data_IF_101383562064
#
_entry.id   IF_101383562064
#
_cell.length_a   1.000
_cell.length_b   1.000
_cell.length_c   1.000
_cell.angle_alpha   90.00
_cell.angle_beta   90.00
_cell.angle_gamma   90.00
#
_symmetry.space_group_name_H-M   'P 1'
#
loop_
_entity.id
_entity.type
_entity.pdbx_description
1 polymer ?
#
# COMPACT_ATOMS: atom_id res chain seq x y z
N UNK A 1 12.28 0.92 8.02
CA UNK A 1 10.98 1.13 8.35
C UNK A 1 10.69 2.67 7.56
N UNK A 2 11.44 3.98 7.97
CA UNK A 2 11.24 5.45 7.74
C UNK A 2 11.10 6.02 6.02
N UNK A 3 12.17 4.82 5.54
CA UNK A 3 11.95 4.63 4.18
C UNK A 3 10.16 4.66 2.91
N UNK A 4 10.18 3.38 4.20
CA UNK A 4 8.60 2.85 3.62
C UNK A 4 7.79 4.08 3.81
N UNK A 5 7.48 4.47 4.98
CA UNK A 5 6.47 5.75 5.32
C UNK A 5 6.43 6.45 3.80
N UNK A 6 7.92 6.85 4.51
CA UNK A 6 8.37 8.29 2.92
C UNK A 6 8.05 7.99 1.42
N UNK A 7 8.30 6.68 0.95
CA UNK A 7 7.67 6.16 -0.03
C UNK A 7 6.10 6.21 -0.33
N UNK A 8 5.02 5.32 0.71
CA UNK A 8 3.64 5.83 0.56
C UNK A 8 2.92 7.36 1.33
N UNK A 9 4.02 7.65 2.37
CA UNK A 9 3.29 9.33 2.03
C UNK A 9 3.82 9.98 0.41
N UNK A 10 4.91 9.71 -0.04
CA UNK A 10 5.03 10.30 -1.41
C UNK A 10 4.03 9.89 -2.44
N UNK A 11 3.79 8.59 -2.64
CA UNK A 11 2.55 7.97 -3.92
C UNK A 11 1.33 7.78 -3.14
N UNK A 12 1.27 8.71 -2.11
CA UNK A 12 -0.53 8.79 -1.49
C UNK A 12 -1.40 8.96 -2.28
N UNK A 13 -0.96 10.32 -2.99
CA UNK A 13 -2.02 10.60 -3.90
C UNK A 13 -2.98 9.32 -5.23
N UNK A 14 -1.53 8.94 -5.70
CA UNK A 14 -1.32 8.29 -7.05
C UNK A 14 -2.18 6.38 -6.50
N UNK A 15 -1.64 6.38 -5.39
CA UNK A 15 -2.00 4.95 -4.41
C UNK A 15 -3.75 5.33 -4.33
N UNK A 16 -4.37 6.01 -3.85
CA UNK A 16 -5.61 6.54 -3.59
C UNK A 16 -6.50 6.68 -4.81
N UNK A 17 -5.80 6.68 -6.25
CA UNK A 17 -6.52 7.03 -7.21
C UNK A 17 -5.83 5.78 -7.93
N UNK A 18 -5.61 5.32 -8.17
CA UNK A 18 -5.29 3.97 -8.90
C UNK A 18 -5.46 2.56 -8.89
N UNK A 19 -5.31 2.46 -7.07
CA UNK A 19 -5.19 0.92 -6.71
C UNK A 19 -6.75 0.05 -6.84
N UNK A 20 -6.46 -1.11 -7.90
CA UNK A 20 -8.02 -1.71 -7.45
C UNK A 20 -8.25 -2.74 -6.09
N UNK A 21 -8.94 -1.88 -5.47
CA UNK A 21 -9.15 -2.03 -4.25
C UNK A 21 -9.84 -4.00 -3.80
N UNK A 22 -10.65 -4.23 -4.43
CA UNK A 22 -11.52 -5.67 -4.25
C UNK A 22 -10.79 -6.91 -3.95
N UNK A 23 -9.60 -7.13 -5.02
CA UNK A 23 -9.02 -8.22 -4.97
C UNK A 23 -7.54 -8.11 -4.25
N UNK A 24 -7.22 -6.56 -3.75
CA UNK A 24 -6.07 -6.44 -3.42
C UNK A 24 -6.19 -6.82 -2.03
N UNK A 25 -6.93 -6.17 -1.14
CA UNK A 25 -8.01 -6.49 0.03
C UNK A 25 -7.90 -8.07 0.93
N UNK A 26 -8.58 -8.87 -0.27
CA UNK A 26 -8.80 -9.96 -0.54
C UNK A 26 -7.92 -10.58 0.19
N UNK A 27 -6.35 -10.41 -0.97
CA UNK A 27 -4.88 -10.82 -0.89
C UNK A 27 -4.59 -10.46 0.35
N UNK A 28 -4.51 -9.05 1.07
CA UNK A 28 -4.23 -8.74 2.07
C UNK A 28 -4.56 -9.09 3.54
N UNK A 29 -5.49 -9.52 3.03
CA UNK A 29 -6.54 -10.13 4.37
C UNK A 29 -5.95 -12.05 4.38
N UNK A 30 -5.78 -12.39 3.60
CA UNK A 30 -5.39 -13.73 3.07
C UNK A 30 -4.40 -14.01 3.42
N UNK A 31 -2.99 -12.97 3.53
CA UNK A 31 -1.47 -12.96 3.93
C UNK A 31 -1.46 -12.68 5.23
N UNK A 32 -2.43 -11.86 5.90
CA UNK A 32 -2.83 -11.85 7.54
C UNK A 32 -1.69 -10.35 7.38
N UNK A 33 -1.79 -9.76 6.28
CA UNK A 33 -1.35 -8.42 6.35
C UNK A 33 -2.29 -7.10 6.66
N UNK A 34 -3.54 -7.54 6.69
CA UNK A 34 -4.11 -6.76 7.55
C UNK A 34 -5.47 -7.60 8.10
N UNK A 35 -6.19 -7.53 9.10
CA UNK A 35 -7.30 -8.52 10.06
C UNK A 35 -8.90 -7.86 9.38
N UNK A 36 -9.44 -9.01 9.33
CA UNK A 36 -11.12 -8.50 9.30
C UNK A 36 -11.50 -7.31 9.67
N UNK A 37 -10.97 -6.69 11.09
CA UNK A 37 -11.67 -5.84 11.61
C UNK A 37 -11.05 -4.69 10.51
N UNK A 38 -9.54 -4.25 10.45
CA UNK A 38 -9.06 -3.42 9.74
C UNK A 38 -9.93 -3.21 8.13
N UNK A 39 -9.87 -4.57 7.71
CA UNK A 39 -10.52 -4.39 7.12
C UNK A 39 -12.43 -3.50 7.01
N UNK A 40 -13.34 -3.87 7.58
CA UNK A 40 -13.97 -3.56 8.18
C UNK A 40 -13.85 -1.67 8.32
N UNK A 41 -13.26 -1.72 8.51
CA UNK A 41 -12.76 0.05 8.66
C UNK A 41 -12.86 0.87 7.39
N UNK A 42 -11.98 0.10 6.33
CA UNK A 42 -11.70 0.48 5.39
C UNK A 42 -12.86 0.20 4.57
N UNK A 43 -13.73 -0.75 4.52
CA UNK A 43 -15.36 -0.76 3.71
C UNK A 43 -16.45 0.00 4.27
N UNK A 44 -16.01 0.67 5.67
CA UNK A 44 -17.34 1.99 5.97
C UNK A 44 -16.97 3.02 5.33
N UNK A 45 -15.63 3.02 4.08
CA UNK A 45 -15.62 4.56 3.14
C UNK A 45 -16.58 4.20 1.89
N UNK A 46 -17.32 4.91 1.92
CA UNK A 46 -18.21 5.53 1.12
C UNK A 46 -17.41 5.02 -0.66
N UNK A 47 -16.43 5.62 -1.01
CA UNK A 47 -15.81 6.12 -2.31
C UNK A 47 -14.60 5.09 -2.49
N UNK A 48 -14.14 4.33 -3.39
CA UNK A 48 -13.13 3.46 -3.71
C UNK A 48 -12.15 4.08 -3.45
N UNK A 49 -11.47 5.43 -3.92
CA UNK A 49 -10.16 6.08 -3.41
C UNK A 49 -10.16 6.83 -2.20
N UNK A 50 -11.36 6.61 -1.29
CA UNK A 50 -10.99 6.88 -0.09
C UNK A 50 -10.50 5.83 0.96
N UNK A 51 -11.37 4.09 0.25
CA UNK A 51 -10.64 2.92 0.97
C UNK A 51 -9.58 2.68 0.50
N UNK A 52 -8.85 3.41 -1.11
CA UNK A 52 -7.34 3.11 -0.90
C UNK A 52 -6.53 3.65 -0.46
N UNK A 53 -7.05 5.46 0.16
CA UNK A 53 -6.50 5.81 0.84
C UNK A 53 -6.14 5.46 2.13
N UNK A 54 -7.43 5.12 3.03
CA UNK A 54 -7.40 4.42 4.34
C UNK A 54 -6.60 3.21 4.43
N UNK A 55 -6.38 2.22 3.15
CA UNK A 55 -5.74 1.19 3.20
C UNK A 55 -3.80 1.82 3.13
N UNK A 56 -3.70 2.63 2.60
CA UNK A 56 -2.21 3.21 2.46
C UNK A 56 -2.02 3.63 4.14
N UNK A 57 -2.65 4.48 4.54
CA UNK A 57 -2.58 4.99 5.87
C UNK A 57 -2.43 3.98 6.68
N UNK A 58 -2.97 2.58 6.82
CA UNK A 58 -2.88 1.74 7.40
C UNK A 58 -1.60 1.23 7.28
N UNK A 59 -1.63 0.88 5.93
CA UNK A 59 -0.08 0.30 5.57
C UNK A 59 1.20 1.20 6.51
N UNK A 60 1.27 2.35 6.48
CA UNK A 60 2.11 3.14 6.99
C UNK A 60 2.55 3.25 8.24
N UNK A 61 1.45 2.25 8.94
CA UNK A 61 1.45 2.45 10.63
C UNK A 61 1.85 1.03 10.65
N UNK A 62 1.90 -0.11 9.96
CA UNK A 62 2.81 -1.10 10.01
C UNK A 62 4.20 -1.51 9.85
N UNK A 63 4.62 -2.60 9.62
CA UNK A 63 5.94 -2.98 9.60
C UNK A 63 6.70 -3.12 8.24
N UNK A 64 7.81 -3.49 8.54
CA UNK A 64 8.19 -3.63 6.53
C UNK A 64 7.41 -4.55 6.00
N UNK A 65 7.53 -5.70 7.00
CA UNK A 65 7.11 -6.70 6.40
C UNK A 65 5.60 -6.81 5.89
N UNK A 66 4.68 -5.64 6.24
CA UNK A 66 3.53 -5.71 5.42
C UNK A 66 3.33 -5.15 4.45
N UNK A 67 4.20 -3.75 4.10
CA UNK A 67 5.08 -3.58 3.18
C UNK A 67 5.23 -4.62 1.61
N UNK A 68 6.30 -5.47 1.90
CA UNK A 68 6.28 -6.06 1.39
C UNK A 68 5.43 -6.93 1.04
N UNK A 69 4.75 -7.84 1.79
CA UNK A 69 3.23 -8.60 1.61
C UNK A 69 2.32 -7.65 0.63
N UNK A 70 2.60 -6.06 0.64
CA UNK A 70 1.71 -5.07 -0.05
C UNK A 70 2.35 -5.48 -1.42
N UNK A 71 3.35 -5.24 -1.39
CA UNK A 71 4.20 -5.43 -3.11
C UNK A 71 3.77 -6.88 -3.65
N UNK A 72 3.98 -8.34 -3.17
CA UNK A 72 3.22 -9.15 -3.32
C UNK A 72 2.08 -9.61 -3.98
N UNK A 73 0.96 -8.63 -2.98
CA UNK A 73 -0.24 -8.81 -3.31
C UNK A 73 -0.52 -7.42 -4.47
N UNK A 74 0.25 -6.78 -4.90
CA UNK A 74 0.25 -6.23 -6.20
C UNK A 74 0.23 -6.50 -7.19
N UNK A 75 1.55 -7.57 -7.03
CA UNK A 75 2.24 -8.77 -8.21
C UNK A 75 0.35 -9.33 -8.56
N UNK A 76 0.36 -10.18 -7.50
CA UNK A 76 -0.37 -11.44 -7.43
C UNK A 76 -2.09 -10.98 -8.17
N UNK A 77 -2.41 -9.05 -7.87
CA UNK A 77 -3.18 -8.87 -8.51
C UNK A 77 -3.25 -8.27 -9.94
N UNK A 78 -2.11 -8.72 -10.31
CA UNK A 78 -2.08 -7.81 -11.50
C UNK A 78 -1.33 -6.21 -11.40
N UNK A 79 -1.42 -5.82 -10.54
CA UNK A 79 -0.67 -4.54 -10.59
C UNK A 79 0.50 -3.99 -10.40
N UNK A 80 1.27 -4.66 -11.40
CA UNK A 80 2.87 -4.62 -11.18
C UNK A 80 3.16 -3.27 -11.86
N UNK A 81 2.56 -2.48 -12.20
CA UNK A 81 2.84 -1.18 -12.96
C UNK A 81 3.01 -0.20 -11.41
N UNK A 82 2.02 -0.33 -10.26
CA UNK A 82 2.43 0.40 -8.91
C UNK A 82 2.86 -0.13 -8.50
N UNK A 83 3.69 -1.63 -8.28
CA UNK A 83 4.41 -2.12 -7.18
C UNK A 83 5.47 -1.69 -8.05
N UNK A 84 5.70 -1.56 -9.18
CA UNK A 84 7.06 -0.83 -9.83
C UNK A 84 7.50 0.43 -9.27
N UNK A 85 6.08 1.51 -9.86
CA UNK A 85 6.41 2.63 -9.51
C UNK A 85 6.90 2.48 -7.40
N UNK A 86 6.42 1.91 -7.04
CA UNK A 86 6.66 1.86 -5.10
C UNK A 86 8.01 1.75 -5.23
N UNK A 87 8.80 0.74 -5.78
CA UNK A 87 9.73 0.28 -5.58
C UNK A 87 10.87 1.54 -6.10
N UNK A 88 10.70 2.23 -7.52
CA UNK A 88 11.96 3.25 -8.15
C UNK A 88 11.19 4.58 -7.27
N UNK A 89 10.23 4.42 -6.30
CA UNK A 89 10.21 5.86 -5.81
C UNK A 89 10.80 5.60 -4.20
N UNK A 90 10.82 4.71 -4.17
CA UNK A 90 11.37 4.05 -2.78
C UNK A 90 13.34 4.35 -2.69
N UNK A 91 13.40 3.66 -3.66
CA UNK A 91 15.12 3.79 -4.22
C UNK A 91 15.70 4.98 -4.33
N UNK A 92 14.87 6.48 -5.13
CA UNK A 92 15.06 7.61 -4.99
C UNK A 92 14.90 7.99 -3.51
N UNK A 93 13.75 7.96 -2.88
CA UNK A 93 14.27 8.53 -1.10
C UNK A 93 15.63 7.81 -0.84
N UNK A 94 15.64 6.59 -0.32
CA UNK A 94 16.76 5.98 -0.33
C UNK A 94 18.38 7.06 -0.85
N UNK A 95 18.23 7.05 -2.29
CA UNK A 95 19.82 8.22 -2.69
C UNK A 95 19.35 8.92 -2.35
N UNK A 96 18.62 9.78 -2.27
CA UNK A 96 18.15 11.35 -1.42
C UNK A 96 19.31 11.55 0.29
N UNK A 97 18.43 10.17 0.80
CA UNK A 97 19.19 10.57 1.90
C UNK A 97 20.48 9.70 2.15
N UNK A 98 21.20 9.66 1.29
CA UNK A 98 23.00 9.13 1.08
C UNK A 98 23.59 10.79 0.38
N UNK A 99 22.97 11.17 0.16
CA UNK A 99 23.75 13.16 -0.13
C UNK A 99 23.90 14.23 1.09
#
# INVERSE_FOLDING_TARGET
>A
METVVKTLERCYSDLSTRLQYLELVTRLQSAGTITFIERQIIEAETMDFKKNGKLVELLMRKNVAAFESFLSALSETGQDHIRTYLIETGQAIEAESLR
#
